data_IF_376689474304
#
_entry.id   IF_376689474304
#
_cell.length_a   1.000
_cell.length_b   1.000
_cell.length_c   1.000
_cell.angle_alpha   90.00
_cell.angle_beta   90.00
_cell.angle_gamma   90.00
#
_symmetry.space_group_name_H-M   'P 1'
#
loop_
_entity.id
_entity.type
_entity.pdbx_description
1 polymer ?
#
# COMPACT_ATOMS: atom_id res chain seq x y z
N UNK A 1 -0.89 -11.70 -31.91
CA UNK A 1 -1.90 -11.24 -31.98
C UNK A 1 -2.62 -10.30 -31.09
N UNK A 2 -2.92 -9.45 -31.15
CA UNK A 2 -3.26 -8.25 -30.03
C UNK A 2 -4.16 -8.71 -29.10
N UNK A 3 -4.46 -8.94 -27.91
CA UNK A 3 -5.79 -9.64 -27.26
C UNK A 3 -6.79 -8.90 -27.00
N UNK A 4 -7.64 -8.80 -27.28
CA UNK A 4 -9.11 -7.98 -26.69
C UNK A 4 -9.49 -7.44 -25.50
N UNK A 5 -9.41 -6.22 -24.95
CA UNK A 5 -9.57 -6.05 -23.68
C UNK A 5 -10.62 -7.14 -22.87
N UNK A 6 -11.61 -7.51 -23.53
CA UNK A 6 -12.24 -8.83 -23.13
C UNK A 6 -12.22 -9.91 -22.57
N UNK A 7 -11.41 -10.22 -23.51
CA UNK A 7 -10.79 -11.53 -23.78
C UNK A 7 -9.35 -11.61 -22.43
N UNK A 8 -8.76 -10.69 -22.21
CA UNK A 8 -7.54 -10.12 -21.14
C UNK A 8 -8.64 -9.93 -19.79
N UNK A 9 -9.85 -9.64 -19.43
CA UNK A 9 -10.47 -10.10 -18.26
C UNK A 9 -11.06 -11.88 -18.33
N UNK A 10 -11.45 -11.61 -19.46
CA UNK A 10 -12.55 -13.57 -19.38
C UNK A 10 -11.42 -14.25 -19.11
N UNK A 11 -10.32 -14.09 -19.83
CA UNK A 11 -9.37 -15.35 -19.97
C UNK A 11 -8.52 -15.51 -18.81
N UNK A 12 -8.15 -14.10 -17.85
CA UNK A 12 -7.40 -14.32 -16.81
C UNK A 12 -8.13 -14.68 -15.88
N UNK A 13 -9.60 -14.46 -15.99
CA UNK A 13 -10.55 -15.13 -14.43
C UNK A 13 -10.17 -16.69 -14.82
N UNK A 14 -10.51 -17.17 -15.97
CA UNK A 14 -10.09 -18.59 -16.17
C UNK A 14 -8.80 -18.65 -15.37
N UNK A 15 -8.05 -18.15 -16.20
CA UNK A 15 -6.17 -18.46 -15.29
C UNK A 15 -6.28 -18.80 -14.10
N UNK A 16 -6.90 -17.22 -12.96
CA UNK A 16 -7.01 -17.43 -11.90
C UNK A 16 -7.79 -18.85 -11.34
N UNK A 17 -8.90 -18.79 -11.86
CA UNK A 17 -9.91 -20.25 -11.64
C UNK A 17 -9.31 -21.79 -11.48
N UNK A 18 -8.07 -21.83 -12.24
CA UNK A 18 -7.49 -22.95 -12.88
C UNK A 18 -6.62 -23.24 -11.81
N UNK A 19 -6.25 -21.75 -11.45
CA UNK A 19 -4.61 -21.90 -10.61
C UNK A 19 -4.60 -20.98 -9.31
N UNK A 20 -5.53 -21.95 -8.19
CA UNK A 20 -6.06 -21.45 -7.11
C UNK A 20 -4.17 -21.37 -6.24
N UNK A 21 -3.30 -21.42 -6.72
CA UNK A 21 -1.89 -21.21 -6.13
C UNK A 21 -1.61 -19.98 -6.24
N UNK A 22 -2.05 -19.24 -7.21
CA UNK A 22 -1.96 -17.65 -7.04
C UNK A 22 -2.49 -17.20 -6.11
N UNK A 23 -2.67 -17.37 -5.11
CA UNK A 23 -3.33 -17.14 -4.50
C UNK A 23 -2.19 -16.91 -3.12
N UNK A 24 -1.29 -17.85 -2.89
CA UNK A 24 0.04 -18.22 -1.98
C UNK A 24 0.33 -16.97 -1.68
N UNK A 25 1.04 -16.08 -2.97
CA UNK A 25 1.97 -15.17 -2.32
C UNK A 25 1.44 -14.00 -1.79
N UNK A 26 0.07 -13.58 -1.28
CA UNK A 26 -0.70 -12.86 -0.93
C UNK A 26 -0.91 -13.47 0.65
N UNK A 27 -1.26 -14.37 0.66
CA UNK A 27 -2.05 -15.15 2.11
C UNK A 27 -0.50 -14.81 2.58
N UNK A 28 0.94 -15.35 2.34
CA UNK A 28 2.13 -15.35 2.66
C UNK A 28 2.50 -14.18 2.89
N UNK A 29 2.34 -13.14 2.59
CA UNK A 29 2.80 -11.49 2.43
C UNK A 29 1.83 -10.99 3.42
N UNK A 30 0.61 -11.48 3.81
CA UNK A 30 -0.37 -10.98 4.73
C UNK A 30 0.09 -11.13 6.38
N UNK A 31 0.31 -12.73 5.97
CA UNK A 31 1.00 -13.42 7.26
C UNK A 31 2.12 -13.27 7.59
N UNK A 32 3.30 -12.70 6.75
CA UNK A 32 4.46 -12.14 7.64
C UNK A 32 4.56 -10.77 7.79
N UNK A 33 4.02 -9.84 7.35
CA UNK A 33 3.45 -8.42 7.94
C UNK A 33 2.43 -8.66 8.82
N UNK A 34 1.71 -9.52 9.25
CA UNK A 34 1.07 -9.79 10.78
C UNK A 34 1.92 -9.88 11.86
N UNK A 35 3.05 -10.84 11.39
CA UNK A 35 3.87 -11.63 12.49
C UNK A 35 4.75 -10.42 12.85
N UNK A 36 5.42 -9.43 11.74
CA UNK A 36 6.40 -8.65 12.15
C UNK A 36 5.38 -7.42 12.60
N UNK A 37 4.70 -7.42 12.17
CA UNK A 37 3.42 -5.95 13.03
C UNK A 37 3.32 -6.45 14.52
N UNK A 38 3.32 -7.77 14.41
CA UNK A 38 3.17 -7.90 15.83
C UNK A 38 4.29 -7.68 16.98
N UNK A 39 5.77 -7.74 16.33
CA UNK A 39 6.85 -8.21 16.85
C UNK A 39 6.90 -6.32 16.88
N UNK A 40 6.81 -5.60 16.07
CA UNK A 40 7.14 -4.36 16.37
C UNK A 40 6.40 -3.58 17.42
N UNK A 41 5.14 -4.05 17.40
CA UNK A 41 3.96 -3.27 17.99
C UNK A 41 4.87 -3.56 19.81
N UNK A 42 5.19 -5.02 19.80
CA UNK A 42 5.64 -5.20 21.03
C UNK A 42 6.71 -4.37 21.31
N UNK A 43 7.82 -4.41 20.35
CA UNK A 43 8.64 -3.42 20.47
C UNK A 43 8.83 -1.78 21.00
N UNK A 44 7.50 -1.37 20.07
CA UNK A 44 6.98 0.02 20.29
C UNK A 44 6.41 0.29 21.79
N UNK A 45 5.78 -0.58 22.63
CA UNK A 45 5.05 -0.59 23.79
C UNK A 45 6.79 -0.82 24.86
N UNK A 46 7.48 -1.60 24.32
CA UNK A 46 8.64 -1.68 25.02
C UNK A 46 9.70 -0.41 25.81
N UNK A 47 9.73 0.13 23.84
CA UNK A 47 10.25 1.46 23.80
C UNK A 47 9.21 2.76 24.54
N UNK A 48 8.75 3.09 24.75
CA UNK A 48 7.12 3.87 25.03
C UNK A 48 7.33 3.70 26.74
N UNK A 49 7.19 2.08 27.00
CA UNK A 49 6.86 2.07 28.56
C UNK A 49 8.02 2.24 29.43
N UNK A 50 9.74 2.38 28.31
CA UNK A 50 10.95 2.54 29.09
C UNK A 50 10.89 4.26 29.23
N UNK A 51 10.52 4.89 28.31
CA UNK A 51 10.50 6.31 28.20
C UNK A 51 9.49 7.21 28.73
N UNK A 52 8.23 6.16 29.35
CA UNK A 52 7.22 6.63 29.91
C UNK A 52 7.51 6.20 31.59
N UNK A 53 8.26 5.44 32.01
CA UNK A 53 8.94 4.92 33.73
C UNK A 53 9.49 5.71 33.73
N UNK A 54 10.56 6.78 32.71
CA UNK A 54 11.72 7.45 32.97
C UNK A 54 11.06 9.01 33.08
N UNK A 55 9.66 9.45 32.54
CA UNK A 55 9.07 10.56 32.73
C UNK A 55 8.05 10.03 34.13
N UNK A 56 7.75 9.11 33.99
CA UNK A 56 6.56 9.20 35.68
C UNK A 56 7.83 9.11 36.98
N UNK A 57 8.97 8.65 37.12
CA UNK A 57 10.05 8.59 37.76
C UNK A 57 10.59 9.86 38.51
N UNK A 58 10.56 10.94 37.07
CA UNK A 58 10.65 12.25 37.46
C UNK A 58 9.64 13.05 38.34
N UNK A 59 8.04 12.87 37.90
CA UNK A 59 7.05 13.44 38.69
C UNK A 59 6.86 12.90 40.25
N UNK A 60 7.27 11.67 40.45
CA UNK A 60 7.42 10.98 41.46
C UNK A 60 8.12 11.27 42.98
N UNK A 61 9.11 11.76 42.43
CA UNK A 61 10.64 12.61 43.21
C UNK A 61 9.91 13.56 43.85
N UNK A 62 9.30 14.46 43.91
CA UNK A 62 8.19 15.35 44.62
C UNK A 62 9.29 16.40 44.68
N UNK A 63 10.47 17.20 43.75
CA UNK A 63 11.08 18.46 44.64
C UNK A 63 10.01 19.75 43.76
N UNK A 64 9.86 20.49 45.01
CA UNK A 64 8.90 21.84 44.36
C UNK A 64 10.16 22.41 43.57
N UNK A 65 11.38 22.39 43.69
CA UNK A 65 11.87 23.99 42.97
C UNK A 65 12.34 23.53 41.41
N UNK A 66 12.05 21.76 40.91
CA UNK A 66 12.16 20.95 39.83
C UNK A 66 11.35 21.80 38.71
N UNK A 67 10.00 22.44 39.11
CA UNK A 67 8.98 22.21 37.86
C UNK A 67 8.88 23.08 37.13
N UNK A 68 9.96 24.27 37.89
CA UNK A 68 10.22 25.59 36.47
C UNK A 68 11.71 25.24 35.46
N UNK A 69 12.49 23.85 36.15
CA UNK A 69 13.28 23.67 35.11
C UNK A 69 12.88 22.08 34.35
N UNK A 70 11.87 21.44 34.93
CA UNK A 70 11.13 20.44 34.36
C UNK A 70 10.81 21.15 32.71
N UNK A 71 10.10 21.72 32.39
CA UNK A 71 9.85 22.17 31.25
C UNK A 71 10.81 22.26 30.34
N UNK A 72 11.89 22.76 30.20
CA UNK A 72 12.70 22.14 28.91
C UNK A 72 13.32 21.01 28.64
N UNK A 73 13.40 20.29 29.96
CA UNK A 73 13.79 18.94 30.21
C UNK A 73 12.71 17.86 29.48
N UNK A 74 11.62 18.47 29.67
CA UNK A 74 9.91 17.47 29.21
C UNK A 74 10.41 17.98 27.50
N UNK A 75 10.33 19.18 27.33
CA UNK A 75 10.60 19.48 26.10
C UNK A 75 11.64 18.78 24.85
N UNK A 76 12.99 18.35 25.78
CA UNK A 76 13.95 17.80 25.29
C UNK A 76 13.35 16.13 25.40
N UNK A 77 12.81 15.92 25.95
CA UNK A 77 12.58 14.20 26.32
C UNK A 77 11.48 14.16 24.89
N UNK A 78 10.24 15.24 24.58
CA UNK A 78 9.46 14.87 23.90
C UNK A 78 9.85 14.88 22.36
N UNK A 79 10.45 15.51 22.37
CA UNK A 79 11.67 15.78 20.51
C UNK A 79 12.10 14.25 20.83
N UNK A 80 13.12 13.73 21.61
CA UNK A 80 13.71 12.82 21.70
C UNK A 80 13.06 11.06 20.92
N UNK A 81 11.51 11.14 22.06
CA UNK A 81 10.73 10.33 22.29
C UNK A 81 10.14 10.82 20.33
N UNK A 82 9.42 11.55 20.28
CA UNK A 82 9.29 11.89 19.05
C UNK A 82 9.98 11.36 18.17
N UNK A 83 11.48 11.57 17.59
CA UNK A 83 12.03 11.30 16.79
C UNK A 83 12.47 9.77 16.59
N UNK A 84 12.58 9.44 18.17
CA UNK A 84 12.59 7.38 17.84
C UNK A 84 11.26 6.93 17.23
N UNK A 85 10.30 8.11 17.83
CA UNK A 85 9.02 7.02 16.98
C UNK A 85 8.82 7.36 15.36
N UNK A 86 9.30 8.39 14.59
CA UNK A 86 9.54 8.44 13.72
C UNK A 86 10.54 7.84 13.19
N UNK A 87 11.92 7.45 13.71
CA UNK A 87 12.54 6.31 13.04
C UNK A 87 11.55 5.52 13.35
N UNK A 88 10.98 4.41 14.49
CA UNK A 88 10.51 3.06 14.44
C UNK A 88 9.04 3.17 13.40
N UNK A 89 8.41 4.17 13.38
CA UNK A 89 7.71 3.88 11.84
C UNK A 89 8.58 3.93 10.69
N UNK A 90 9.17 4.33 10.32
CA UNK A 90 10.09 4.49 9.58
C UNK A 90 11.02 3.22 8.89
N UNK A 91 11.28 2.26 9.97
CA UNK A 91 12.07 1.13 9.87
C UNK A 91 10.50 0.12 9.62
N UNK A 92 9.60 0.27 10.43
CA UNK A 92 8.99 -0.31 9.76
C UNK A 92 8.14 -0.58 8.72
N UNK A 93 7.84 0.69 7.79
CA UNK A 93 7.59 1.15 6.82
C UNK A 93 8.24 0.67 5.73
N UNK A 94 9.85 0.48 5.67
CA UNK A 94 10.95 -0.12 5.29
C UNK A 94 11.10 -1.91 4.93
N UNK A 95 10.61 -2.23 6.09
CA UNK A 95 10.70 -3.49 6.12
C UNK A 95 9.19 -4.15 5.68
N UNK A 96 8.20 -3.57 5.59
CA UNK A 96 6.94 -3.93 4.99
C UNK A 96 6.97 -3.64 3.73
N UNK A 97 7.51 -2.55 2.85
CA UNK A 97 8.00 -2.67 1.43
C UNK A 97 9.12 -3.97 1.14
N UNK A 98 9.89 -4.36 1.52
CA UNK A 98 10.73 -5.48 1.58
C UNK A 98 9.98 -6.72 1.38
N UNK A 99 9.31 -6.92 2.75
CA UNK A 99 8.07 -8.08 2.63
C UNK A 99 7.20 -8.19 1.26
N UNK A 100 6.63 -6.72 1.29
CA UNK A 100 5.72 -7.19 -0.15
C UNK A 100 6.71 -7.15 -1.27
N UNK A 101 7.71 -6.57 -1.34
CA UNK A 101 8.46 -6.49 -2.68
C UNK A 101 8.65 -8.08 -3.40
N UNK A 102 9.20 -9.03 -1.81
CA UNK A 102 9.24 -10.44 -2.02
C UNK A 102 8.15 -11.28 -2.73
N UNK A 103 6.77 -11.34 -2.34
CA UNK A 103 5.61 -11.42 -2.24
C UNK A 103 4.73 -11.00 -3.71
N UNK A 104 4.83 -9.79 -3.64
CA UNK A 104 4.35 -9.10 -5.48
C UNK A 104 5.04 -9.92 -6.14
N UNK A 105 6.30 -10.10 -6.16
CA UNK A 105 7.18 -10.41 -7.86
C UNK A 105 7.03 -12.03 -7.69
N UNK A 106 7.38 -12.28 -6.58
CA UNK A 106 6.43 -14.33 -6.81
C UNK A 106 5.17 -14.42 -7.30
N UNK A 107 4.01 -13.07 -6.99
CA UNK A 107 2.95 -13.70 -7.40
C UNK A 107 2.56 -13.20 -8.61
N UNK A 108 3.65 -11.62 -9.13
CA UNK A 108 3.99 -11.62 -10.65
C UNK A 108 4.72 -12.36 -11.83
N UNK A 109 5.39 -13.14 -11.52
CA UNK A 109 5.77 -14.51 -11.55
C UNK A 109 5.29 -15.47 -11.68
N UNK A 110 4.60 -16.17 -10.61
CA UNK A 110 3.29 -16.99 -11.30
C UNK A 110 2.26 -16.51 -11.87
N UNK A 111 1.98 -15.50 -11.94
CA UNK A 111 0.70 -15.07 -13.02
C UNK A 111 1.51 -15.31 -14.16
N UNK A 112 2.96 -15.18 -14.77
CA UNK A 112 3.09 -15.54 -16.22
C UNK A 112 3.31 -16.63 -16.44
N UNK A 113 3.46 -17.60 -15.46
CA UNK A 113 4.06 -19.11 -15.82
C UNK A 113 1.94 -19.61 -15.87
N UNK A 114 1.39 -19.03 -14.67
CA UNK A 114 0.24 -19.37 -15.13
C UNK A 114 -0.79 -19.02 -16.43
N UNK A 115 0.20 -17.43 -16.95
CA UNK A 115 -0.65 -17.48 -18.40
C UNK A 115 -0.46 -18.43 -19.58
N UNK A 116 1.04 -18.61 -19.29
CA UNK A 116 1.86 -18.91 -20.43
C UNK A 116 1.90 -20.92 -20.27
N UNK A 117 1.39 -21.56 -19.53
CA UNK A 117 1.86 -22.80 -19.38
C UNK A 117 0.14 -23.64 -18.68
N UNK A 118 -0.36 -22.43 -18.31
CA UNK A 118 -1.91 -22.81 -17.61
C UNK A 118 -1.70 -23.74 -16.16
N UNK A 119 -0.02 -23.33 -15.56
CA UNK A 119 0.06 -24.04 -14.45
C UNK A 119 0.80 -23.33 -13.83
N UNK A 120 1.07 -23.26 -12.29
CA UNK A 120 2.11 -22.27 -11.43
C UNK A 120 2.62 -23.25 -10.08
N UNK A 121 3.57 -22.59 -10.12
CA UNK A 121 4.17 -23.76 -8.61
C UNK A 121 4.73 -22.28 -7.67
N UNK A 122 4.49 -22.95 -6.48
CA UNK A 122 5.15 -22.45 -5.38
C UNK A 122 7.08 -22.11 -5.01
N UNK A 123 7.30 -23.22 -6.11
CA UNK A 123 8.83 -23.12 -6.48
C UNK A 123 9.18 -21.82 -7.41
N UNK A 124 8.09 -21.41 -8.42
CA UNK A 124 8.26 -20.02 -9.31
C UNK A 124 8.20 -18.97 -8.49
N UNK A 125 6.97 -18.93 -7.37
CA UNK A 125 7.04 -17.85 -6.59
C UNK A 125 8.66 -17.35 -5.63
N UNK A 126 8.88 -18.50 -4.93
CA UNK A 126 10.39 -18.48 -4.52
C UNK A 126 11.27 -17.96 -5.38
N UNK A 127 11.48 -17.86 -6.70
CA UNK A 127 12.37 -17.83 -7.94
C UNK A 127 12.08 -16.49 -8.21
N UNK A 128 11.26 -16.20 -8.69
CA UNK A 128 10.95 -14.64 -8.86
C UNK A 128 11.21 -13.81 -7.41
N UNK A 129 10.73 -14.38 -6.61
CA UNK A 129 10.59 -13.35 -5.42
C UNK A 129 11.99 -12.94 -4.92
N UNK A 130 13.14 -14.01 -4.62
CA UNK A 130 14.45 -13.78 -4.98
C UNK A 130 15.51 -13.37 -5.44
N UNK A 131 15.04 -13.20 -7.33
CA UNK A 131 15.68 -12.35 -8.08
C UNK A 131 15.07 -11.52 -8.33
N UNK A 132 14.26 -10.85 -8.10
CA UNK A 132 13.40 -9.40 -8.71
C UNK A 132 13.07 -8.69 -6.85
N UNK A 133 13.18 -8.97 -5.75
CA UNK A 133 12.52 -8.51 -4.64
C UNK A 133 13.57 -7.11 -4.32
N UNK A 134 14.97 -6.94 -4.25
CA UNK A 134 16.02 -6.49 -4.49
C UNK A 134 15.42 -5.26 -5.43
N UNK A 135 15.10 -5.46 -6.33
CA UNK A 135 14.56 -4.18 -7.65
C UNK A 135 13.48 -3.45 -7.59
N UNK A 136 12.71 -4.60 -7.41
CA UNK A 136 11.33 -4.22 -6.88
C UNK A 136 11.06 -3.60 -5.54
N UNK A 137 11.91 -3.62 -4.62
CA UNK A 137 12.09 -2.68 -3.45
C UNK A 137 12.37 -1.65 -3.25
N UNK A 138 13.41 -1.22 -4.44
CA UNK A 138 14.00 -0.36 -4.64
C UNK A 138 13.11 0.51 -5.81
N UNK A 139 12.34 0.12 -6.20
CA UNK A 139 11.52 0.84 -7.49
C UNK A 139 10.09 1.03 -6.35
N UNK A 140 9.92 0.46 -5.26
CA UNK A 140 9.05 0.73 -4.78
C UNK A 140 8.76 2.12 -3.63
N UNK A 141 10.46 2.30 -3.13
CA UNK A 141 10.72 2.91 -2.38
C UNK A 141 10.66 4.29 -2.98
N UNK A 142 11.60 4.32 -4.41
CA UNK A 142 11.17 5.30 -5.33
C UNK A 142 9.80 5.96 -5.19
N UNK A 143 9.12 4.92 -6.01
CA UNK A 143 7.24 5.49 -6.15
C UNK A 143 6.95 6.17 -4.52
N UNK A 144 7.43 5.50 -3.70
CA UNK A 144 6.88 5.69 -2.39
C UNK A 144 7.08 7.29 -2.12
N UNK A 145 8.26 7.61 -2.36
CA UNK A 145 9.14 8.71 -2.26
C UNK A 145 8.50 9.96 -3.21
N UNK A 146 7.82 9.66 -4.37
CA UNK A 146 7.49 10.44 -4.97
C UNK A 146 6.21 10.95 -4.76
N UNK A 147 5.70 9.93 -4.17
CA UNK A 147 3.66 10.30 -3.10
C UNK A 147 3.92 10.67 -1.93
N UNK A 148 5.10 10.84 -1.46
CA UNK A 148 5.58 11.54 -0.06
C UNK A 148 5.73 13.01 -0.63
N UNK A 149 6.81 13.14 -1.65
CA UNK A 149 7.09 14.50 -2.40
C UNK A 149 5.59 15.41 -2.69
N UNK A 150 4.94 14.66 -3.39
CA UNK A 150 3.53 15.05 -3.78
C UNK A 150 2.81 15.43 -2.73
N UNK A 151 2.57 14.85 -1.78
CA UNK A 151 1.87 15.01 -0.35
C UNK A 151 2.43 16.54 0.49
N UNK A 152 3.92 16.21 0.26
CA UNK A 152 4.52 17.73 1.26
C UNK A 152 4.51 18.88 0.47
N UNK A 153 4.76 18.60 -0.86
CA UNK A 153 4.47 20.03 -1.64
C UNK A 153 3.16 20.92 -1.63
N UNK A 154 2.22 19.92 -1.90
CA UNK A 154 0.31 20.37 -1.96
C UNK A 154 0.33 20.60 -0.72
N UNK A 155 0.50 19.84 0.70
CA UNK A 155 -0.08 20.14 1.82
C UNK A 155 1.13 21.48 2.40
N UNK A 156 2.42 21.50 2.12
CA UNK A 156 3.29 22.64 2.17
C UNK A 156 2.76 23.90 1.51
N UNK A 157 1.92 23.95 -0.24
CA UNK A 157 1.75 25.26 -0.42
C UNK A 157 -0.23 25.28 0.11
N UNK A 158 -0.92 24.32 0.37
CA UNK A 158 -2.34 25.27 0.47
C UNK A 158 -2.55 25.09 1.90
N UNK A 159 -1.37 24.61 2.84
CA UNK A 159 -1.58 24.31 4.52
C UNK A 159 -0.37 25.15 4.46
N UNK A 160 0.75 24.94 4.90
CA UNK A 160 1.78 25.88 4.70
C UNK A 160 1.81 27.31 5.03
N UNK A 161 1.71 27.83 3.41
CA UNK A 161 2.02 28.95 2.73
C UNK A 161 0.59 29.92 3.55
N UNK A 162 -0.68 29.53 3.60
CA UNK A 162 -1.78 30.34 4.61
C UNK A 162 -1.55 30.96 5.76
N UNK A 163 -0.64 29.45 6.60
CA UNK A 163 -0.43 29.87 8.03
C UNK A 163 0.80 30.70 8.23
N UNK A 164 1.62 30.78 7.50
CA UNK A 164 2.51 31.44 7.25
C UNK A 164 2.59 33.06 6.92
N UNK A 165 1.27 32.94 5.97
CA UNK A 165 1.28 34.43 5.62
C UNK A 165 -0.06 34.93 6.54
N UNK A 166 -0.32 34.16 7.97
CA UNK A 166 -1.19 35.21 9.02
C UNK A 166 -2.76 34.44 8.78
N UNK A 167 -2.81 33.58 7.93
CA UNK A 167 -4.43 33.03 7.40
C UNK A 167 -4.81 31.95 8.75
N UNK A 168 -5.54 32.69 9.80
CA UNK A 168 -6.03 31.80 11.08
C UNK A 168 -6.79 30.83 10.76
N UNK A 169 -7.08 29.98 10.85
CA UNK A 169 -7.62 28.40 10.66
C UNK A 169 -8.81 28.40 11.50
N UNK A 170 -8.72 29.13 12.45
CA UNK A 170 -9.84 28.87 13.65
C UNK A 170 -10.80 29.93 13.66
N UNK A 171 -10.35 31.16 13.06
CA UNK A 171 -11.12 32.30 13.84
C UNK A 171 -12.20 32.73 12.91
N UNK A 172 -12.61 33.01 11.62
CA UNK A 172 -13.22 33.10 10.42
C UNK A 172 -13.61 31.95 9.68
N UNK A 173 -13.61 30.79 9.70
CA UNK A 173 -13.66 29.34 8.90
C UNK A 173 -13.87 29.46 7.44
N UNK A 174 -13.87 30.46 6.51
CA UNK A 174 -14.52 30.78 5.31
C UNK A 174 -13.14 30.38 4.60
N UNK A 175 -11.74 31.46 4.87
CA UNK A 175 -11.16 31.73 4.86
C UNK A 175 -9.93 30.31 4.96
N UNK A 176 -9.62 29.18 5.75
CA UNK A 176 -9.58 28.85 5.60
C UNK A 176 -10.11 27.16 4.91
N UNK A 177 -10.93 27.17 4.87
CA UNK A 177 -11.68 26.22 4.02
C UNK A 177 -11.14 26.60 2.35
N UNK A 178 -11.69 27.61 2.02
CA UNK A 178 -11.18 28.34 0.42
C UNK A 178 -9.65 27.48 0.02
N UNK A 179 -8.62 27.61 1.09
CA UNK A 179 -7.62 26.94 0.78
C UNK A 179 -7.54 25.24 0.88
N UNK A 180 -7.98 25.24 1.73
CA UNK A 180 -7.95 23.28 2.16
C UNK A 180 -8.84 22.61 1.37
N UNK A 181 -9.87 22.82 1.16
CA UNK A 181 -10.49 22.34 -0.08
C UNK A 181 -10.20 22.07 -1.81
N UNK A 182 -9.31 23.26 -2.12
CA UNK A 182 -8.87 22.98 -3.66
C UNK A 182 -7.29 22.39 -3.42
N UNK A 183 -6.45 22.35 -2.00
CA UNK A 183 -5.45 21.87 -2.08
C UNK A 183 -5.80 19.99 -1.74
N UNK A 184 -6.60 19.80 -1.03
CA UNK A 184 -7.43 17.83 -0.91
C UNK A 184 -7.79 17.87 -2.12
N UNK A 185 -8.54 18.18 -3.06
CA UNK A 185 -9.15 18.24 -4.04
C UNK A 185 -7.65 17.97 -5.27
N UNK A 186 -6.56 18.75 -5.48
CA UNK A 186 -5.36 18.80 -6.20
C UNK A 186 -4.68 17.48 -5.69
N UNK A 187 -4.44 17.49 -4.36
CA UNK A 187 -4.11 16.28 -3.58
C UNK A 187 -4.87 14.89 -4.23
N UNK A 188 -5.62 14.89 -3.94
CA UNK A 188 -6.68 13.44 -4.66
C UNK A 188 -6.15 13.48 -5.59
N UNK A 189 -7.13 14.52 -6.47
CA UNK A 189 -6.29 14.18 -8.07
C UNK A 189 -4.93 14.00 -8.64
N UNK A 190 -3.59 14.64 -8.05
CA UNK A 190 -2.80 13.91 -7.88
C UNK A 190 -2.30 12.37 -7.54
N UNK A 191 -2.72 12.10 -6.46
CA UNK A 191 -2.26 10.59 -6.01
C UNK A 191 -2.95 10.06 -7.03
N UNK A 192 -4.10 10.23 -7.99
CA UNK A 192 -5.07 9.07 -8.61
C UNK A 192 -3.63 9.43 -10.25
N UNK A 193 -3.71 10.22 -10.55
CA UNK A 193 -2.73 10.25 -11.41
C UNK A 193 -1.98 9.53 -11.51
N UNK A 194 -0.52 9.61 -10.35
CA UNK A 194 0.38 8.76 -9.77
C UNK A 194 0.08 7.39 -9.80
N UNK A 195 -0.93 7.13 -9.19
CA UNK A 195 -1.78 5.56 -8.86
C UNK A 195 -1.71 4.99 -10.56
N UNK A 196 -2.21 5.49 -11.21
CA UNK A 196 -3.04 5.20 -13.04
C UNK A 196 -1.14 4.91 -13.13
N UNK A 197 -0.38 6.21 -13.80
CA UNK A 197 1.12 6.31 -13.91
C UNK A 197 1.99 4.91 -13.72
N UNK A 198 1.77 4.62 -12.74
CA UNK A 198 2.74 3.98 -12.10
C UNK A 198 2.30 1.95 -11.49
N UNK A 199 0.87 2.26 -11.67
CA UNK A 199 0.29 1.10 -12.29
C UNK A 199 0.78 -0.10 -12.99
N UNK A 200 1.77 -0.43 -14.08
CA UNK A 200 2.09 -0.59 -15.03
C UNK A 200 4.08 -0.90 -13.93
N UNK A 201 4.62 -0.33 -13.48
CA UNK A 201 5.92 -0.71 -12.94
C UNK A 201 6.25 -1.80 -12.59
N UNK A 202 5.46 -1.63 -11.97
CA UNK A 202 5.77 -3.63 -10.80
C UNK A 202 5.91 -4.47 -12.27
N UNK A 203 4.85 -4.52 -12.60
CA UNK A 203 4.56 -5.87 -13.78
C UNK A 203 5.81 -5.73 -14.92
N UNK A 204 5.96 -4.09 -15.47
CA UNK A 204 7.04 -4.23 -16.27
C UNK A 204 8.51 -4.54 -15.78
N UNK A 205 9.08 -3.89 -14.63
CA UNK A 205 10.02 -4.75 -13.93
C UNK A 205 10.05 -6.01 -13.63
N UNK A 206 9.22 -7.20 -13.24
CA UNK A 206 9.12 -8.62 -12.98
C UNK A 206 8.88 -9.24 -14.44
N UNK A 207 7.63 -9.07 -15.35
CA UNK A 207 7.90 -9.37 -16.55
C UNK A 207 8.95 -9.49 -17.64
N UNK A 208 9.78 -8.49 -17.75
CA UNK A 208 10.53 -8.18 -18.53
C UNK A 208 12.34 -8.18 -17.61
N UNK A 209 12.03 -8.58 -16.94
CA UNK A 209 13.15 -8.99 -16.46
C UNK A 209 14.45 -7.45 -16.26
N UNK A 210 13.68 -6.64 -16.15
CA UNK A 210 14.48 -4.83 -16.09
C UNK A 210 15.31 -5.04 -14.35
N UNK A 211 15.92 -4.14 -14.45
CA UNK A 211 16.47 -3.44 -13.94
C UNK A 211 15.70 -2.72 -12.76
N UNK A 212 15.83 -1.62 -11.67
CA UNK A 212 15.47 -0.31 -10.78
C UNK A 212 15.02 0.06 -11.67
N UNK A 213 15.97 1.13 -12.53
CA UNK A 213 15.85 1.84 -13.32
C UNK A 213 15.22 1.58 -14.51
N UNK A 214 15.17 0.84 -15.12
CA UNK A 214 14.80 0.24 -16.73
C UNK A 214 13.02 0.14 -16.08
N UNK A 215 13.42 -0.60 -15.47
CA UNK A 215 11.95 -1.15 -14.70
C UNK A 215 10.85 0.34 -14.49
N UNK A 216 11.42 1.22 -14.05
CA UNK A 216 10.86 2.59 -14.37
C UNK A 216 9.93 3.39 -15.34
N UNK A 217 11.19 3.40 -15.88
CA UNK A 217 11.12 4.04 -17.36
C UNK A 217 10.29 3.03 -18.46
N UNK A 218 10.16 1.87 -18.33
CA UNK A 218 9.86 0.72 -19.28
C UNK A 218 8.34 0.98 -18.49
N UNK A 219 7.76 0.76 -17.48
CA UNK A 219 6.12 0.81 -17.22
C UNK A 219 5.87 2.59 -17.15
N UNK A 220 6.77 3.49 -16.66
CA UNK A 220 5.97 4.56 -17.36
C UNK A 220 5.74 4.91 -19.10
N UNK A 221 6.80 4.17 -20.01
CA UNK A 221 6.87 4.01 -21.16
C UNK A 221 5.25 3.22 -21.68
N UNK A 222 5.35 2.04 -20.97
CA UNK A 222 4.14 0.99 -21.41
C UNK A 222 2.76 1.84 -21.08
N UNK A 223 2.45 2.61 -20.29
CA UNK A 223 1.39 3.70 -19.95
C UNK A 223 1.41 4.52 -20.92
N UNK A 224 2.13 5.71 -21.40
CA UNK A 224 2.28 6.14 -22.93
C UNK A 224 2.04 5.28 -24.22
N UNK A 225 2.18 4.39 -24.28
CA UNK A 225 2.08 3.78 -25.04
C UNK A 225 0.45 3.04 -25.05
N UNK A 226 -0.31 2.58 -24.17
CA UNK A 226 -1.06 2.25 -23.93
C UNK A 226 -2.22 2.70 -23.29
N UNK A 227 -2.31 4.22 -22.52
CA UNK A 227 -3.04 4.96 -21.76
C UNK A 227 -4.35 4.45 -21.53
N UNK A 228 -5.05 4.26 -22.53
CA UNK A 228 -6.13 3.89 -22.60
C UNK A 228 -6.58 2.40 -22.11
N UNK A 229 -6.01 1.51 -22.01
CA UNK A 229 -6.06 0.19 -21.97
C UNK A 229 -5.95 0.08 -20.25
N UNK A 230 -4.56 0.72 -19.96
CA UNK A 230 -4.02 0.88 -18.75
C UNK A 230 -5.39 1.15 -17.68
N UNK A 231 -5.88 2.81 -18.23
CA UNK A 231 -6.71 3.82 -17.51
C UNK A 231 -8.31 3.13 -17.32
N UNK A 232 -8.46 2.24 -18.27
CA UNK A 232 -9.73 1.29 -18.22
C UNK A 232 -9.90 -0.14 -16.94
N UNK A 233 -9.05 -0.99 -17.23
CA UNK A 233 -8.30 -1.90 -16.51
C UNK A 233 -7.77 -1.62 -14.73
N UNK A 234 -7.63 -0.10 -14.60
CA UNK A 234 -7.15 0.67 -13.42
C UNK A 234 -8.31 0.60 -12.91
N UNK A 235 -9.63 1.18 -13.63
CA UNK A 235 -10.99 1.65 -13.50
C UNK A 235 -11.81 0.69 -13.02
N UNK A 236 -11.85 -0.43 -13.52
CA UNK A 236 -12.30 -1.76 -13.15
C UNK A 236 -12.06 -2.24 -11.99
N UNK A 237 -10.83 -2.25 -12.29
CA UNK A 237 -10.11 -2.72 -10.90
C UNK A 237 -10.75 -2.03 -9.43
N UNK A 238 -10.57 -0.67 -10.12
CA UNK A 238 -10.77 0.42 -8.61
C UNK A 238 -12.21 0.27 -8.21
N UNK A 239 -13.46 0.29 -8.99
CA UNK A 239 -14.91 -0.35 -9.16
C UNK A 239 -15.04 -1.28 -8.64
N UNK A 240 -14.36 -1.91 -8.35
CA UNK A 240 -14.43 -3.91 -8.07
C UNK A 240 -14.18 -3.80 -6.75
N UNK A 241 -12.90 -2.96 -6.41
CA UNK A 241 -12.42 -2.84 -4.76
C UNK A 241 -13.44 -1.64 -4.10
N UNK A 242 -13.70 -0.57 -4.85
CA UNK A 242 -14.98 0.22 -3.69
C UNK A 242 -16.35 -0.56 -3.95
N UNK A 243 -16.73 -1.43 -4.71
CA UNK A 243 -17.88 -2.56 -4.31
C UNK A 243 -17.63 -3.25 -2.91
N UNK A 244 -16.68 -3.83 -2.85
CA UNK A 244 -16.30 -4.97 -1.96
C UNK A 244 -16.36 -3.37 -0.67
N UNK A 245 -15.12 -2.54 -0.45
CA UNK A 245 -15.48 -2.42 0.51
C UNK A 245 -16.98 -1.30 0.77
N UNK A 246 -17.93 -0.80 -0.20
CA UNK A 246 -19.60 -0.41 -0.17
C UNK A 246 -20.01 -1.60 0.62
N UNK A 247 -19.94 -3.06 0.34
CA UNK A 247 -20.33 -4.29 0.74
C UNK A 247 -19.91 -4.30 2.35
N UNK A 248 -18.54 -4.33 2.26
CA UNK A 248 -17.66 -4.50 3.93
C UNK A 248 -18.67 -3.21 4.96
N UNK A 249 -18.59 -1.85 4.28
CA UNK A 249 -19.22 -0.88 4.98
C UNK A 249 -20.80 -1.28 5.17
N UNK A 250 -21.44 -1.78 4.86
CA UNK A 250 -23.17 -2.31 4.71
C UNK A 250 -23.09 -3.21 5.86
N UNK A 251 -22.09 -4.00 5.63
CA UNK A 251 -21.97 -5.47 6.81
C UNK A 251 -21.79 -4.79 8.07
N UNK A 252 -21.02 -4.11 8.34
CA UNK A 252 -20.40 -3.15 9.80
C UNK A 252 -21.60 -2.61 10.38
N UNK A 253 -22.24 -1.80 8.98
CA UNK A 253 -23.68 -1.12 9.68
C UNK A 253 -24.49 -1.97 10.27
N UNK A 254 -24.75 -2.66 8.85
CA UNK A 254 -25.61 -4.04 10.11
C UNK A 254 -25.38 -4.43 11.22
N UNK A 255 -23.95 -5.01 11.85
CA UNK A 255 -23.42 -5.63 12.68
C UNK A 255 -23.83 -5.28 13.85
N UNK A 256 -23.34 -3.53 13.60
CA UNK A 256 -23.65 -2.79 14.87
C UNK A 256 -24.35 -2.11 15.60
N UNK A 257 -26.11 -2.65 14.99
CA UNK A 257 -27.38 -2.70 15.36
C UNK A 257 -27.52 -3.65 16.56
N UNK A 258 -26.48 -4.77 16.52
CA UNK A 258 -26.62 -5.91 17.08
C UNK A 258 -26.20 -5.76 19.03
N UNK A 259 -27.34 -7.24 19.48
CA UNK A 259 -26.16 -6.79 20.86
C UNK A 259 -24.68 -7.10 21.06
N UNK A 260 -24.45 -6.30 21.97
CA UNK A 260 -22.33 -5.99 22.38
C UNK A 260 -21.81 -7.64 21.57
N UNK A 261 -22.52 -8.90 22.24
CA UNK A 261 -21.82 -10.10 22.91
C UNK A 261 -21.95 -10.76 20.79
N UNK A 262 -23.18 -10.42 20.42
CA UNK A 262 -23.35 -11.23 18.99
C UNK A 262 -22.66 -10.07 18.05
N UNK A 263 -22.47 -8.86 17.86
CA UNK A 263 -21.91 -7.61 17.22
C UNK A 263 -20.34 -8.39 17.24
N UNK A 264 -19.81 -8.67 18.17
CA UNK A 264 -18.46 -9.23 18.24
C UNK A 264 -18.49 -10.34 17.44
N UNK A 265 -19.02 -11.28 17.40
CA UNK A 265 -18.94 -12.47 17.08
C UNK A 265 -19.13 -12.51 15.47
N UNK A 266 -20.14 -11.70 15.09
CA UNK A 266 -20.27 -11.48 13.85
C UNK A 266 -19.38 -10.43 13.29
N UNK A 267 -18.67 -9.23 13.61
CA UNK A 267 -17.78 -8.60 13.63
C UNK A 267 -16.50 -9.21 13.07
N UNK A 268 -15.83 -10.03 13.96
CA UNK A 268 -15.23 -11.38 13.79
C UNK A 268 -15.20 -12.60 12.52
N UNK A 269 -16.47 -12.36 12.30
CA UNK A 269 -16.50 -13.70 11.12
C UNK A 269 -16.70 -12.65 9.97
N UNK A 270 -17.40 -11.39 9.79
CA UNK A 270 -16.89 -10.72 8.69
C UNK A 270 -15.86 -10.50 8.38
N UNK A 271 -14.74 -10.29 9.46
CA UNK A 271 -13.52 -9.24 9.00
C UNK A 271 -12.91 -10.86 8.19
N UNK A 272 -13.07 -12.35 8.64
CA UNK A 272 -12.37 -13.41 8.31
C UNK A 272 -12.49 -13.24 6.70
N UNK A 273 -14.33 -13.52 6.64
CA UNK A 273 -14.66 -13.29 5.23
C UNK A 273 -14.52 -12.21 4.38
N UNK A 274 -13.96 -11.15 4.56
CA UNK A 274 -13.69 -9.80 3.84
C UNK A 274 -11.91 -10.38 3.55
N UNK A 275 -11.24 -10.68 4.99
CA UNK A 275 -9.88 -11.35 4.04
C UNK A 275 -10.31 -12.06 3.68
N UNK A 276 -10.96 -13.28 3.24
CA UNK A 276 -10.65 -14.43 2.51
C UNK A 276 -10.73 -13.71 0.76
N UNK A 277 -12.10 -13.13 0.57
CA UNK A 277 -12.56 -12.46 -0.70
C UNK A 277 -10.97 -11.10 -0.92
N UNK A 278 -10.36 -10.37 -0.16
CA UNK A 278 -9.46 -9.88 -0.83
C UNK A 278 -7.96 -10.43 -1.13
N UNK A 279 -8.15 -11.72 -0.18
CA UNK A 279 -6.02 -12.25 -0.39
C UNK A 279 -6.66 -13.57 -1.31
N UNK A 280 -7.50 -14.02 -1.42
CA UNK A 280 -7.83 -15.30 -2.11
C UNK A 280 -8.76 -15.02 -4.09
N UNK A 281 -9.57 -13.57 -4.15
CA UNK A 281 -9.96 -13.52 -5.16
C UNK A 281 -9.56 -12.09 -5.54
N UNK A 282 -9.74 -10.92 -5.10
CA UNK A 282 -9.32 -10.00 -5.51
C UNK A 282 -8.18 -9.49 -5.78
N UNK A 283 -6.81 -9.49 -4.69
CA UNK A 283 -6.02 -8.99 -5.14
C UNK A 283 -5.06 -10.30 -6.31
N UNK A 284 -5.36 -11.87 -6.24
CA UNK A 284 -4.72 -12.62 -7.41
C UNK A 284 -5.34 -12.06 -8.62
N UNK A 285 -6.22 -11.69 -8.90
CA UNK A 285 -6.89 -11.54 -9.78
C UNK A 285 -7.02 -10.81 -10.79
N UNK A 286 -6.57 -9.38 -9.73
CA UNK A 286 -5.89 -7.89 -10.33
C UNK A 286 -4.81 -8.30 -10.73
N UNK A 287 -3.78 -9.33 -10.01
CA UNK A 287 -2.37 -9.47 -10.44
C UNK A 287 -1.85 -10.34 -11.70
N UNK A 288 -2.93 -10.96 -12.23
CA UNK A 288 -3.15 -12.12 -13.40
C UNK A 288 -3.70 -11.06 -14.53
N UNK A 289 -4.44 -9.91 -13.93
CA UNK A 289 -5.09 -8.93 -15.28
C UNK A 289 -4.61 -8.25 -15.76
N UNK A 290 -3.29 -7.86 -14.73
CA UNK A 290 -2.39 -7.03 -15.19
C UNK A 290 -1.26 -7.33 -15.82
N UNK A 291 -1.16 -8.68 -15.27
CA UNK A 291 0.49 -8.99 -16.14
C UNK A 291 -0.16 -9.96 -17.13
N UNK A 292 -0.95 -10.27 -18.01
CA UNK A 292 -1.67 -10.51 -18.88
C UNK A 292 -1.91 -9.37 -20.15
N UNK A 293 -2.30 -8.20 -19.34
CA UNK A 293 -2.41 -6.88 -19.90
C UNK A 293 -1.29 -6.43 -20.30
N UNK A 294 0.23 -6.79 -19.67
CA UNK A 294 1.17 -6.23 -19.67
C UNK A 294 1.72 -7.07 -21.01
N UNK A 295 1.76 -8.10 -21.26
CA UNK A 295 2.27 -9.56 -21.92
C UNK A 295 1.75 -9.54 -23.51
N UNK A 296 0.13 -9.25 -23.50
CA UNK A 296 -0.60 -9.01 -24.55
C UNK A 296 -0.12 -8.07 -25.24
N UNK A 297 0.10 -6.80 -24.86
CA UNK A 297 0.51 -5.65 -25.32
C UNK A 297 2.17 -5.27 -25.80
N UNK A 298 2.99 -6.19 -24.65
CA UNK A 298 4.49 -5.94 -25.39
C UNK A 298 5.27 -7.54 -26.16
N UNK A 299 3.94 -8.21 -26.55
CA UNK A 299 4.62 -9.59 -26.96
C UNK A 299 5.27 -10.49 -26.78
N UNK A 300 6.09 -9.98 -25.42
CA UNK A 300 7.19 -11.05 -24.42
C UNK A 300 6.64 -12.14 -24.30
N UNK A 301 5.29 -12.44 -24.71
CA UNK A 301 4.71 -13.76 -24.70
C UNK A 301 5.12 -14.89 -25.53
N UNK A 302 5.43 -14.39 -26.52
CA UNK A 302 5.79 -14.94 -28.03
C UNK A 302 7.70 -15.00 -28.54
N UNK A 303 8.27 -14.81 -27.71
CA UNK A 303 9.81 -15.12 -27.84
C UNK A 303 10.34 -16.32 -27.25
N UNK A 304 9.54 -17.19 -27.12
CA UNK A 304 9.56 -19.02 -27.08
C UNK A 304 8.80 -20.07 -27.79
N UNK A 305 9.47 -19.54 -29.37
CA UNK A 305 9.32 -20.73 -30.40
C UNK A 305 10.21 -20.80 -31.26
#
# INVERSE_FOLDING_TARGET
MKEDFTSILLDGFATWRNNPWICVPFILDFLAVIVFSILYFIAVILVLGILGFGVFSLFSSGQPEGMQNLAPHLMGGLVIALIIVLALVLVYYIITILITSFFTAGAIGMSKEAIEKNKTSVSTMIDYGRRKMMSLFAVNVIISLVYLLAVVIIVGVFIGVPIMLGFSLGGDGLMGFLFILPGLLLLILCLIVLSIVFAPVQYALVLSDLRTIDGLKRGVSFFLENKLFVFLLWLIISMISIFVEVLNLIYRFAVEQLPTILSLIMSFTGLLIYLVVLLVVVTPLFTVWWSRLYLARTGTGDSIY
#
